data_IF_687395674263
#
_entry.id   IF_687395674263
#
_cell.length_a   1.000
_cell.length_b   1.000
_cell.length_c   1.000
_cell.angle_alpha   90.00
_cell.angle_beta   90.00
_cell.angle_gamma   90.00
#
_symmetry.space_group_name_H-M   'P 1'
#
loop_
_entity.id
_entity.type
_entity.pdbx_description
1 polymer ?
#
# COMPACT_ATOMS: atom_id res chain seq x y z
N UNK A 1 24.03 4.16 -6.97
CA UNK A 1 23.06 4.49 -6.00
C UNK A 1 23.22 3.23 -5.26
N UNK A 2 24.26 2.97 -4.00
CA UNK A 2 23.47 1.71 -3.22
C UNK A 2 22.33 1.43 -2.46
N UNK A 3 21.29 0.93 -2.93
CA UNK A 3 20.05 0.55 -2.29
C UNK A 3 19.87 -0.19 -1.31
N UNK A 4 21.35 -0.64 -0.51
CA UNK A 4 21.19 -0.92 1.02
C UNK A 4 21.30 0.22 1.59
N UNK A 5 21.35 1.74 1.45
CA UNK A 5 21.46 2.86 2.84
C UNK A 5 19.82 3.32 2.26
N UNK A 6 18.55 2.53 1.25
CA UNK A 6 17.73 2.73 1.61
C UNK A 6 16.63 2.12 2.98
N UNK A 7 17.52 1.27 3.34
CA UNK A 7 17.14 0.88 5.03
C UNK A 7 17.95 1.19 6.01
N UNK A 8 19.11 1.29 6.09
CA UNK A 8 20.59 1.34 6.55
C UNK A 8 19.90 2.75 6.98
N UNK A 9 20.29 4.03 5.60
CA UNK A 9 20.66 4.91 6.14
C UNK A 9 19.92 6.13 4.97
N UNK A 10 18.62 6.21 5.33
CA UNK A 10 17.68 6.47 4.00
C UNK A 10 17.77 7.99 3.51
N UNK A 11 18.48 9.07 4.70
CA UNK A 11 18.90 10.47 4.54
C UNK A 11 20.05 10.50 3.53
N UNK A 12 20.94 9.43 3.41
CA UNK A 12 22.14 9.30 2.50
C UNK A 12 21.98 8.40 1.48
N UNK A 13 21.04 7.85 0.95
CA UNK A 13 20.52 7.29 0.10
C UNK A 13 19.52 8.64 -1.07
N UNK A 14 18.87 9.60 -0.24
CA UNK A 14 17.96 10.18 -1.00
C UNK A 14 19.01 11.88 -1.32
N UNK A 15 19.80 11.98 -0.58
CA UNK A 15 21.07 13.00 -0.92
C UNK A 15 21.59 12.47 -2.41
N UNK A 16 21.89 11.22 -2.38
CA UNK A 16 22.12 10.71 -4.03
C UNK A 16 21.15 10.57 -4.67
N UNK A 17 20.10 10.63 -4.81
CA UNK A 17 18.77 11.04 -5.20
C UNK A 17 18.38 12.59 -5.63
N UNK A 18 19.36 13.25 -5.10
CA UNK A 18 18.48 14.87 -5.08
C UNK A 18 19.65 15.38 -6.23
N UNK A 19 20.77 14.91 -6.06
CA UNK A 19 22.47 14.82 -6.61
C UNK A 19 22.58 14.57 -8.06
N UNK A 20 21.35 13.43 -8.54
CA UNK A 20 21.16 12.98 -9.31
C UNK A 20 19.91 13.83 -10.77
N UNK A 21 20.78 14.21 -11.42
CA UNK A 21 19.97 14.83 -12.83
C UNK A 21 18.20 14.02 -13.37
N UNK A 22 18.39 12.68 -13.43
CA UNK A 22 17.66 11.68 -14.14
C UNK A 22 17.12 10.72 -13.45
N UNK A 23 16.24 10.28 -12.52
CA UNK A 23 16.06 8.83 -11.67
C UNK A 23 15.17 8.25 -12.80
N UNK A 24 15.50 6.87 -12.65
CA UNK A 24 14.55 5.73 -13.69
C UNK A 24 13.86 5.19 -12.43
N UNK A 25 12.36 5.10 -13.15
CA UNK A 25 11.34 4.82 -12.64
C UNK A 25 10.89 2.89 -12.38
N UNK A 26 12.26 2.15 -13.02
CA UNK A 26 12.02 0.99 -12.89
C UNK A 26 12.13 0.12 -11.30
N UNK A 27 12.88 1.13 -10.56
CA UNK A 27 12.76 0.46 -9.33
C UNK A 27 11.73 0.72 -9.25
N UNK A 28 10.85 1.67 -8.19
CA UNK A 28 9.60 2.16 -8.32
C UNK A 28 8.68 0.60 -8.60
N UNK A 29 8.56 0.54 -10.11
CA UNK A 29 7.53 0.05 -10.95
C UNK A 29 8.31 -1.93 -10.52
N UNK A 30 9.62 -1.96 -10.34
CA UNK A 30 9.64 -3.91 -9.38
C UNK A 30 9.46 -3.97 -8.39
N UNK A 31 9.08 -2.56 -7.50
CA UNK A 31 8.13 -3.11 -5.88
C UNK A 31 6.90 -3.31 -6.06
N UNK A 32 6.48 -2.03 -7.19
CA UNK A 32 5.14 -2.78 -7.64
C UNK A 32 4.85 -4.03 -7.59
N UNK A 33 5.55 -4.51 -8.80
CA UNK A 33 5.46 -5.87 -9.26
C UNK A 33 5.31 -6.99 -8.21
N UNK A 34 6.53 -7.24 -7.65
CA UNK A 34 6.64 -7.74 -6.28
C UNK A 34 5.33 -7.58 -5.74
N UNK A 35 4.88 -6.52 -5.35
CA UNK A 35 3.64 -6.01 -4.04
C UNK A 35 2.48 -7.16 -4.75
N UNK A 36 2.17 -6.68 -6.38
CA UNK A 36 1.02 -7.01 -6.78
C UNK A 36 1.32 -8.75 -6.93
N UNK A 37 2.39 -9.64 -7.22
CA UNK A 37 2.46 -10.72 -7.34
C UNK A 37 2.37 -11.51 -5.61
N UNK A 38 2.34 -10.79 -4.96
CA UNK A 38 2.33 -11.23 -3.47
C UNK A 38 0.87 -11.22 -2.88
N UNK A 39 0.04 -10.14 -3.48
CA UNK A 39 -1.20 -9.90 -3.41
C UNK A 39 -2.03 -10.89 -4.37
N UNK A 40 -1.52 -11.48 -5.02
CA UNK A 40 -2.10 -12.46 -5.91
C UNK A 40 -1.88 -13.89 -5.06
N UNK A 41 -1.00 -14.06 -4.39
CA UNK A 41 -0.49 -15.29 -3.44
C UNK A 41 -1.84 -14.92 -2.21
N UNK A 42 -2.02 -14.06 -1.99
CA UNK A 42 -2.47 -13.44 -0.61
C UNK A 42 -4.03 -13.95 -1.02
N UNK A 43 -4.71 -13.56 -2.00
CA UNK A 43 -6.17 -13.89 -3.06
C UNK A 43 -6.07 -15.35 -3.04
N UNK A 44 -4.96 -16.28 -3.44
CA UNK A 44 -5.20 -17.15 -3.66
C UNK A 44 -5.41 -17.74 -2.42
N UNK A 45 -4.43 -17.68 -1.22
CA UNK A 45 -4.50 -18.34 -0.26
C UNK A 45 -5.87 -18.30 0.33
N UNK A 46 -6.27 -17.08 0.38
CA UNK A 46 -7.83 -16.97 1.15
C UNK A 46 -8.71 -17.55 0.13
N UNK A 47 -8.79 -18.10 -0.97
CA UNK A 47 -9.81 -19.09 -1.45
C UNK A 47 -9.31 -20.34 -0.93
N UNK A 48 -8.06 -20.30 -0.92
CA UNK A 48 -7.94 -21.68 -0.74
C UNK A 48 -8.50 -22.17 1.02
N UNK A 49 -8.16 -21.56 1.85
CA UNK A 49 -8.64 -21.32 2.99
C UNK A 49 -10.30 -21.44 3.34
N UNK A 50 -10.79 -21.13 2.11
CA UNK A 50 -12.61 -21.68 1.82
C UNK A 50 -12.94 -22.63 1.97
N UNK A 51 -14.18 -23.20 2.37
CA UNK A 51 -14.89 -24.38 2.59
C UNK A 51 -15.51 -24.63 0.88
N UNK A 52 -14.81 -24.79 -0.28
CA UNK A 52 -15.63 -24.61 -1.48
C UNK A 52 -15.31 -26.05 -2.29
N UNK A 53 -16.53 -26.45 -2.76
CA UNK A 53 -16.64 -27.78 -3.48
C UNK A 53 -15.47 -28.13 -4.78
N UNK A 54 -14.37 -29.03 -4.42
CA UNK A 54 -13.07 -29.42 -5.04
C UNK A 54 -13.23 -29.29 -6.58
N UNK A 55 -14.21 -29.58 -7.32
CA UNK A 55 -14.72 -29.15 -8.98
C UNK A 55 -14.47 -27.75 -8.91
N UNK A 56 -14.52 -26.96 -8.39
CA UNK A 56 -14.65 -25.58 -8.02
C UNK A 56 -13.36 -24.85 -8.15
N UNK A 57 -12.76 -25.12 -6.40
CA UNK A 57 -11.64 -24.71 -5.79
C UNK A 57 -10.64 -24.08 -7.03
N UNK A 58 -10.21 -24.97 -7.66
CA UNK A 58 -9.17 -24.46 -8.50
C UNK A 58 -9.36 -23.73 -9.73
N UNK A 59 -10.46 -23.73 -10.06
CA UNK A 59 -10.82 -22.78 -10.99
C UNK A 59 -10.45 -20.94 -10.18
N UNK A 60 -11.85 -21.05 -9.41
CA UNK A 60 -12.32 -20.32 -8.51
C UNK A 60 -10.42 -19.47 -8.14
N UNK A 61 -9.74 -20.45 -7.36
CA UNK A 61 -8.20 -20.08 -6.61
C UNK A 61 -7.65 -19.39 -7.88
N UNK A 62 -7.18 -20.11 -8.90
CA UNK A 62 -6.95 -19.54 -10.48
C UNK A 62 -7.23 -17.94 -10.51
N UNK A 63 -8.26 -17.82 -10.82
CA UNK A 63 -9.00 -16.19 -11.10
C UNK A 63 -8.68 -15.32 -9.95
N UNK A 64 -8.96 -15.94 -8.54
CA UNK A 64 -8.68 -15.23 -7.12
C UNK A 64 -6.93 -14.47 -7.77
N UNK A 65 -5.89 -15.42 -7.87
CA UNK A 65 -4.59 -15.30 -8.06
C UNK A 65 -4.49 -14.14 -9.30
N UNK A 66 -5.05 -14.53 -10.23
CA UNK A 66 -4.76 -13.44 -11.94
C UNK A 66 -5.39 -11.92 -11.14
N UNK A 67 -6.71 -12.29 -10.64
CA UNK A 67 -7.22 -10.73 -10.25
C UNK A 67 -6.84 -10.09 -8.86
N UNK A 68 -6.01 -10.92 -8.10
CA UNK A 68 -5.44 -10.22 -7.44
C UNK A 68 -3.76 -9.41 -7.45
N UNK A 69 -3.48 -10.29 -8.64
CA UNK A 69 -2.15 -9.55 -9.30
C UNK A 69 -2.44 -8.15 -9.80
N UNK A 70 -3.29 -8.74 -11.16
CA UNK A 70 -3.74 -7.32 -12.00
C UNK A 70 -4.28 -6.05 -10.64
N UNK A 71 -5.03 -6.67 -9.85
CA UNK A 71 -5.48 -5.47 -9.03
C UNK A 71 -4.65 -4.87 -8.00
N UNK A 72 -3.40 -5.77 -8.11
CA UNK A 72 -2.93 -5.67 -6.62
C UNK A 72 -1.63 -4.31 -7.61
N UNK A 73 -1.53 -4.47 -8.88
CA UNK A 73 -0.58 -3.73 -9.40
C UNK A 73 -1.28 -2.34 -10.12
N UNK A 74 -2.39 -2.55 -10.15
CA UNK A 74 -3.19 -1.31 -10.51
C UNK A 74 -3.34 -0.20 -9.40
N UNK A 75 -4.13 -0.76 -8.49
CA UNK A 75 -4.04 -0.03 -7.31
C UNK A 75 -3.13 0.61 -6.69
N UNK A 76 -1.94 -0.07 -6.39
CA UNK A 76 -0.77 0.56 -6.03
C UNK A 76 -0.08 1.42 -6.92
N UNK A 77 -0.56 0.98 -8.11
CA UNK A 77 0.61 2.25 -9.02
C UNK A 77 -0.90 3.64 -9.18
N UNK A 78 -1.64 3.30 -9.17
CA UNK A 78 -2.96 4.52 -8.63
C UNK A 78 -2.63 5.60 -7.32
N UNK A 79 -2.71 4.37 -6.79
CA UNK A 79 -2.40 5.37 -5.29
C UNK A 79 -0.81 6.05 -5.60
N UNK A 80 0.60 5.56 -5.78
CA UNK A 80 1.61 6.03 -5.79
C UNK A 80 1.85 7.50 -6.57
N UNK A 81 1.08 7.16 -8.03
CA UNK A 81 0.75 7.78 -8.71
C UNK A 81 0.19 9.67 -8.06
N UNK A 82 -0.96 9.32 -7.63
CA UNK A 82 -1.94 10.37 -6.89
C UNK A 82 -1.37 10.88 -5.71
N UNK A 83 -0.60 10.21 -4.77
CA UNK A 83 0.22 10.48 -3.32
C UNK A 83 1.25 11.36 -4.18
N UNK A 84 1.64 10.84 -5.14
CA UNK A 84 3.26 11.59 -5.49
C UNK A 84 2.51 12.89 -6.41
N UNK A 85 1.22 13.36 -6.87
CA UNK A 85 0.73 14.43 -7.17
C UNK A 85 -0.01 14.85 -6.37
N UNK A 86 -0.39 14.57 -5.08
CA UNK A 86 -0.71 15.58 -4.19
C UNK A 86 0.51 16.14 -3.13
N UNK A 87 1.68 15.27 -2.94
CA UNK A 87 2.80 15.48 -2.30
C UNK A 87 3.34 16.47 -3.26
N UNK A 88 3.70 16.46 -4.48
CA UNK A 88 4.51 17.94 -5.62
C UNK A 88 3.49 19.13 -5.47
N UNK A 89 2.43 18.51 -5.80
CA UNK A 89 1.27 19.69 -5.63
C UNK A 89 1.91 20.72 -4.04
N UNK A 90 1.59 20.29 -3.16
CA UNK A 90 1.68 20.94 -1.98
C UNK A 90 2.99 21.44 -1.26
N UNK A 91 4.17 20.16 -1.56
CA UNK A 91 5.65 20.74 -1.17
C UNK A 91 5.78 22.08 -2.46
N UNK A 92 5.88 22.12 -3.50
CA UNK A 92 5.87 22.96 -4.46
C UNK A 92 5.42 24.49 -3.65
N UNK A 93 4.20 24.69 -3.20
CA UNK A 93 3.18 25.61 -2.38
C UNK A 93 4.32 25.87 -1.52
N UNK A 94 5.02 25.28 -0.89
CA UNK A 94 5.68 25.15 0.60
C UNK A 94 7.55 25.70 0.03
N UNK A 95 7.51 25.81 -0.87
CA UNK A 95 8.94 26.72 -1.19
C UNK A 95 9.83 25.10 -1.90
N UNK A 96 9.18 23.86 -2.14
CA UNK A 96 10.05 23.11 -2.68
C UNK A 96 10.57 23.20 -4.06
N UNK A 97 12.01 22.60 -4.57
CA UNK A 97 11.86 22.62 -5.61
C UNK A 97 11.98 21.00 -6.68
N UNK A 98 11.27 19.96 -5.90
CA UNK A 98 11.49 18.54 -6.55
C UNK A 98 10.43 19.02 -7.57
N UNK A 99 10.70 17.69 -8.33
CA UNK A 99 9.60 17.72 -9.89
C UNK A 99 8.59 16.83 -9.32
N UNK A 100 7.42 16.46 -10.32
CA UNK A 100 6.70 15.58 -10.04
C UNK A 100 7.60 13.88 -10.49
N UNK A 101 8.42 13.74 -11.32
CA UNK A 101 9.11 12.51 -11.33
C UNK A 101 9.58 12.11 -10.17
N UNK A 102 10.15 12.84 -9.39
CA UNK A 102 11.37 12.47 -8.06
C UNK A 102 10.14 12.19 -7.17
N UNK A 103 9.18 13.07 -7.16
CA UNK A 103 8.13 12.22 -5.95
C UNK A 103 7.61 11.33 -6.60
N UNK A 104 7.42 10.70 -7.69
CA UNK A 104 6.70 9.15 -8.12
C UNK A 104 7.92 8.26 -7.92
N UNK A 105 9.40 8.64 -7.78
CA UNK A 105 10.48 7.78 -7.50
C UNK A 105 10.42 7.74 -6.07
N UNK A 106 9.97 8.71 -5.22
CA UNK A 106 10.34 8.60 -3.83
C UNK A 106 9.13 7.76 -2.61
N UNK A 107 7.88 8.24 -3.45
CA UNK A 107 6.55 7.48 -2.94
C UNK A 107 6.67 6.00 -3.57
N UNK A 108 7.13 5.91 -4.73
CA UNK A 108 7.34 4.39 -5.21
C UNK A 108 8.30 3.55 -4.64
N UNK A 109 9.58 4.13 -4.02
CA UNK A 109 10.31 3.45 -3.14
C UNK A 109 9.82 2.95 -1.64
N UNK A 110 9.09 4.07 -1.61
CA UNK A 110 8.29 4.53 0.45
C UNK A 110 7.47 3.00 0.36
N UNK A 111 7.41 2.30 -0.82
CA UNK A 111 6.04 1.33 -0.50
C UNK A 111 7.71 -0.22 -0.70
N UNK A 112 8.33 -0.35 -0.84
CA UNK A 112 9.54 -1.58 -0.19
C UNK A 112 9.27 -2.28 0.93
N UNK A 113 8.78 -1.27 2.36
CA UNK A 113 8.18 -1.90 3.39
C UNK A 113 7.42 -2.55 3.26
N UNK A 114 6.03 -2.81 2.02
CA UNK A 114 5.09 -3.17 1.74
C UNK A 114 5.25 -4.72 1.85
N UNK A 115 6.43 -5.06 0.92
CA UNK A 115 7.05 -6.36 0.29
C UNK A 115 7.33 -7.05 1.44
N UNK A 116 7.70 -6.87 3.22
CA UNK A 116 7.86 -7.64 4.10
C UNK A 116 6.41 -7.89 4.87
N UNK A 117 5.50 -6.70 5.00
CA UNK A 117 4.25 -6.77 5.01
C UNK A 117 3.30 -7.86 4.65
N UNK A 118 3.49 -8.11 3.38
CA UNK A 118 2.57 -9.08 2.15
C UNK A 118 3.33 -10.45 2.67
N UNK A 119 4.58 -10.33 3.06
CA UNK A 119 5.68 -11.78 2.91
C UNK A 119 4.88 -12.21 4.41
N UNK A 120 4.86 -11.48 5.42
CA UNK A 120 4.33 -12.04 6.98
C UNK A 120 2.68 -12.23 6.86
N UNK A 121 2.16 -11.50 5.82
CA UNK A 121 0.78 -11.77 5.65
C UNK A 121 -0.01 -13.15 5.04
N UNK A 122 1.30 -13.09 4.14
CA UNK A 122 1.11 -14.79 3.30
C UNK A 122 1.56 -15.63 4.43
N UNK A 123 2.39 -15.50 5.86
CA UNK A 123 2.60 -16.77 6.57
C UNK A 123 1.71 -16.89 7.82
N UNK A 124 1.48 -15.32 8.06
CA UNK A 124 0.23 -15.86 9.11
C UNK A 124 -1.31 -15.07 8.87
N UNK A 125 -1.67 -15.48 7.57
CA UNK A 125 -2.62 -15.42 7.23
C UNK A 125 -3.99 -16.54 7.85
N UNK A 126 -4.31 -16.12 8.56
CA UNK A 126 -5.85 -16.53 9.21
C UNK A 126 -6.93 -17.48 8.57
N UNK A 127 -7.34 -18.79 8.48
CA UNK A 127 -8.50 -19.41 7.78
C UNK A 127 -9.67 -18.03 8.16
N UNK A 128 -10.53 -18.33 7.04
CA UNK A 128 -11.46 -16.86 6.81
C UNK A 128 -12.76 -17.73 7.60
N UNK A 129 -13.20 -17.13 8.61
CA UNK A 129 -14.20 -17.54 9.02
C UNK A 129 -15.86 -17.49 8.57
N UNK A 130 -16.16 -17.99 7.87
CA UNK A 130 -17.62 -17.51 7.06
C UNK A 130 -18.87 -16.71 8.04
N UNK A 131 -18.29 -17.12 9.04
CA UNK A 131 -19.21 -16.85 10.02
C UNK A 131 -19.40 -15.75 10.79
N UNK A 132 -18.00 -15.16 10.81
CA UNK A 132 -18.06 -13.69 11.17
C UNK A 132 -17.57 -12.61 9.83
N UNK A 133 -17.44 -13.05 8.67
CA UNK A 133 -17.54 -12.14 7.74
C UNK A 133 -18.37 -10.78 7.73
N UNK A 134 -19.38 -10.86 8.38
CA UNK A 134 -20.16 -9.70 9.29
C UNK A 134 -19.69 -9.04 10.03
N UNK A 135 -18.95 -9.22 10.92
CA UNK A 135 -18.24 -8.53 11.83
C UNK A 135 -17.13 -7.98 11.48
N UNK A 136 -16.64 -6.39 11.97
CA UNK A 136 -15.41 -5.93 11.68
C UNK A 136 -14.76 -6.42 12.59
N UNK A 137 -13.50 -6.74 12.71
CA UNK A 137 -12.21 -7.20 12.88
C UNK A 137 -11.47 -6.00 13.06
N UNK A 138 -11.87 -5.17 14.44
CA UNK A 138 -11.41 -4.02 14.34
C UNK A 138 -9.52 -4.38 14.39
N UNK A 139 -9.35 -5.31 15.28
CA UNK A 139 -8.12 -5.40 15.71
C UNK A 139 -6.95 -5.74 14.02
N UNK A 140 -7.67 -6.50 13.35
CA UNK A 140 -6.80 -6.61 12.04
C UNK A 140 -6.99 -5.48 11.27
N UNK A 141 -7.77 -4.23 11.28
CA UNK A 141 -8.05 -3.45 10.81
C UNK A 141 -7.45 -2.03 10.92
N UNK A 142 -7.29 -2.25 12.77
CA UNK A 142 -6.60 -0.77 13.76
C UNK A 142 -4.76 -1.67 12.88
N UNK A 143 -4.78 -2.87 13.29
CA UNK A 143 -3.26 -3.95 13.22
C UNK A 143 -2.56 -3.38 11.53
N UNK A 144 -3.56 -3.38 10.68
CA UNK A 144 -3.71 -2.87 9.37
C UNK A 144 -3.12 -1.14 9.09
N UNK A 145 -3.29 -0.34 10.09
CA UNK A 145 -3.11 0.94 9.78
C UNK A 145 -1.99 1.38 10.77
N UNK A 146 -1.77 0.71 12.21
CA UNK A 146 -0.71 1.27 12.75
C UNK A 146 0.14 -0.08 12.49
N UNK A 147 0.25 -1.12 11.55
CA UNK A 147 1.56 -1.21 11.25
C UNK A 147 2.72 -1.08 11.35
N UNK A 148 3.87 -1.40 11.42
CA UNK A 148 5.44 -0.86 11.35
C UNK A 148 6.07 -0.46 10.22
N UNK A 149 5.16 -1.22 9.06
CA UNK A 149 5.65 -1.70 7.51
C UNK A 149 4.84 0.23 7.25
N UNK A 150 3.43 -0.10 7.96
CA UNK A 150 3.20 1.84 7.33
C UNK A 150 3.98 2.88 8.05
N UNK A 151 4.29 2.67 9.17
CA UNK A 151 5.00 3.96 9.54
C UNK A 151 6.57 3.67 9.03
N UNK A 152 6.84 2.37 8.98
CA UNK A 152 8.06 2.89 8.08
C UNK A 152 8.50 3.62 6.96
N UNK A 153 6.90 3.44 6.23
CA UNK A 153 6.62 4.07 4.40
C UNK A 153 6.54 5.19 4.91
N UNK A 154 5.68 5.66 5.92
CA UNK A 154 5.82 7.08 5.97
C UNK A 154 6.80 7.86 6.69
N UNK A 155 7.81 6.96 7.26
CA UNK A 155 9.17 7.63 7.46
C UNK A 155 9.77 7.55 6.16
N UNK A 156 10.21 6.63 5.56
CA UNK A 156 10.45 7.16 3.72
C UNK A 156 10.15 7.94 3.37
N UNK A 157 9.07 8.07 3.38
CA UNK A 157 8.51 9.67 2.30
C UNK A 157 8.72 10.49 2.61
N UNK A 158 8.46 10.96 3.99
CA UNK A 158 8.78 12.06 4.86
C UNK A 158 10.64 12.44 4.60
N UNK A 159 11.37 11.51 4.67
CA UNK A 159 12.63 12.00 4.67
C UNK A 159 13.09 12.04 2.68
N UNK A 160 12.34 11.11 2.16
CA UNK A 160 12.90 10.92 0.68
C UNK A 160 12.80 12.51 0.03
N UNK A 161 11.26 13.21 0.40
CA UNK A 161 10.30 14.17 0.12
C UNK A 161 11.18 15.47 0.24
N UNK A 162 11.39 15.61 1.74
CA UNK A 162 12.39 16.79 2.61
C UNK A 162 13.73 16.59 1.73
N UNK A 163 14.58 15.66 1.59
CA UNK A 163 15.55 15.93 1.09
C UNK A 163 15.22 16.29 -0.68
N UNK A 164 14.68 15.48 -1.12
CA UNK A 164 14.55 15.60 -2.49
C UNK A 164 13.62 16.70 -3.28
N UNK A 165 12.92 17.51 -2.28
CA UNK A 165 12.41 19.54 -2.44
C UNK A 165 13.14 20.53 -1.97
N UNK A 166 13.99 19.24 -0.88
CA UNK A 166 14.97 20.86 -0.02
C UNK A 166 13.94 21.28 0.75
N UNK A 167 13.05 20.85 1.12
CA UNK A 167 12.70 21.29 2.40
C UNK A 167 12.59 20.55 3.84
N UNK A 168 12.10 21.17 5.16
CA UNK A 168 12.18 21.05 6.11
C UNK A 168 11.29 19.58 6.50
N UNK A 169 12.06 18.48 7.14
CA UNK A 169 10.87 17.60 7.81
C UNK A 169 9.66 17.86 8.00
N UNK A 170 9.48 18.52 8.69
CA UNK A 170 8.51 19.38 9.14
C UNK A 170 7.64 19.48 8.35
N UNK A 171 7.65 20.48 7.56
CA UNK A 171 6.71 20.81 6.67
C UNK A 171 6.38 19.67 5.56
N UNK A 172 7.40 18.37 5.48
CA UNK A 172 6.86 17.25 4.59
C UNK A 172 5.92 16.52 5.51
N UNK A 173 6.36 16.37 6.89
CA UNK A 173 5.40 15.61 7.53
C UNK A 173 3.98 15.54 7.96
N UNK A 174 3.56 17.15 7.35
CA UNK A 174 2.50 17.41 8.18
C UNK A 174 1.42 17.10 6.76
N UNK A 175 2.05 17.44 4.92
CA UNK A 175 0.91 16.35 4.30
C UNK A 175 1.06 14.81 4.08
N UNK A 176 2.15 14.52 4.40
CA UNK A 176 2.51 13.11 4.33
C UNK A 176 1.48 12.33 4.91
N UNK A 177 1.64 13.26 6.60
CA UNK A 177 1.16 12.25 7.94
C UNK A 177 -1.02 12.53 7.36
N UNK A 178 -0.97 13.65 6.98
CA UNK A 178 -2.72 14.05 6.47
C UNK A 178 -3.07 13.23 6.05
N UNK A 179 -2.16 12.75 4.71
CA UNK A 179 -2.85 12.44 3.58
C UNK A 179 -2.84 10.64 4.08
N UNK A 180 -2.47 9.57 4.96
CA UNK A 180 -2.76 8.37 5.31
C UNK A 180 -3.62 8.29 6.35
N UNK A 181 -3.59 9.44 7.26
CA UNK A 181 -4.79 10.25 8.36
C UNK A 181 -6.18 9.44 7.63
N UNK A 182 -6.41 10.29 6.19
CA UNK A 182 -7.59 10.77 5.03
C UNK A 182 -7.70 9.73 4.90
N UNK A 183 -6.68 8.30 3.92
CA UNK A 183 -6.70 7.36 3.74
C UNK A 183 -7.02 6.59 4.49
N UNK A 184 -6.84 5.95 5.58
CA UNK A 184 -7.05 5.51 6.54
C UNK A 184 -8.58 5.79 7.09
N UNK A 185 -9.39 6.91 7.03
CA UNK A 185 -10.36 7.74 7.38
C UNK A 185 -11.57 6.87 6.23
N UNK A 186 -11.16 7.01 4.96
CA UNK A 186 -11.54 6.83 3.88
C UNK A 186 -11.86 4.95 3.35
N UNK A 187 -10.79 4.11 4.11
CA UNK A 187 -10.39 2.55 4.04
C UNK A 187 -11.76 2.22 5.08
N UNK A 188 -11.76 3.08 5.98
CA UNK A 188 -12.84 2.83 7.42
C UNK A 188 -14.09 2.72 6.10
N UNK A 189 -14.41 4.13 6.05
CA UNK A 189 -15.84 4.25 5.29
C UNK A 189 -16.31 2.68 4.67
N UNK A 190 -15.11 2.77 3.46
CA UNK A 190 -15.21 1.85 2.62
C UNK A 190 -15.60 0.15 3.55
N UNK A 191 -15.27 -0.15 4.13
CA UNK A 191 -14.97 -1.10 5.12
C UNK A 191 -16.30 -1.45 5.62
N UNK A 192 -17.06 -0.11 6.28
CA UNK A 192 -18.10 0.01 7.03
C UNK A 192 -19.54 -0.39 5.95
N UNK A 193 -19.27 0.67 4.87
CA UNK A 193 -20.03 0.50 3.66
C UNK A 193 -20.63 -0.89 3.28
N UNK A 194 -19.46 -1.70 3.31
CA UNK A 194 -19.20 -3.42 2.39
C UNK A 194 -19.48 -4.11 3.40
N UNK A 195 -19.81 -3.77 4.79
CA UNK A 195 -20.32 -4.71 5.68
C UNK A 195 -22.05 -4.28 6.00
N UNK A 196 -22.02 -3.20 5.69
CA UNK A 196 -24.30 -2.53 5.70
C UNK A 196 -24.33 -3.69 4.41
N UNK A 197 -23.53 -3.33 3.50
CA UNK A 197 -23.91 -4.07 1.71
C UNK A 197 -24.25 -5.59 1.82
N UNK A 198 -23.42 -6.39 2.63
CA UNK A 198 -23.58 -7.74 2.86
C UNK A 198 -24.60 -7.63 4.30
N UNK A 199 -24.63 -7.29 5.02
CA UNK A 199 -26.15 -7.29 6.17
C UNK A 199 -27.22 -7.37 5.64
N UNK A 200 -27.45 -6.11 4.48
CA UNK A 200 -28.85 -6.26 3.77
C UNK A 200 -28.75 -7.82 3.03
N UNK A 201 -28.05 -8.46 2.57
CA UNK A 201 -28.36 -9.43 1.83
C UNK A 201 -28.96 -10.99 2.22
N UNK A 202 -28.21 -10.71 3.61
CA UNK A 202 -28.51 -11.63 4.34
C UNK A 202 -30.34 -11.83 4.61
N UNK A 203 -30.79 -10.70 4.86
CA UNK A 203 -32.05 -10.36 5.08
C UNK A 203 -32.93 -11.11 3.91
N UNK A 204 -32.24 -11.21 2.91
CA UNK A 204 -33.65 -11.07 2.24
C UNK A 204 -33.47 -12.73 1.45
N UNK A 205 -32.39 -13.81 1.93
CA UNK A 205 -32.36 -14.98 1.70
C UNK A 205 -32.94 -15.84 2.69
N UNK A 206 -34.11 -15.44 3.18
CA UNK A 206 -34.84 -16.19 4.51
C UNK A 206 -36.07 -15.98 4.04
N UNK A 207 -37.07 -16.17 3.02
CA UNK A 207 -38.25 -15.88 2.47
C UNK A 207 -38.63 -16.93 1.66
#
# INVERSE_FOLDING_TARGET
MNYLYLLINPAKFFKQVAEKEKVSLLIPILIIAIIGCLTGVIAGNVVGSMDLPADQMGMVKTISIVTGIISGIISVAVAMVVKAAIFNLVLKKMGGEGTFKTAVYVVGLSYFPKIFQNILNIFFQKPIDMSKVYEMDWVAFLGGIFSIFNIWQIVLTIIGLAIVYGVSYKKTAIPVIGLEVVAAGLSLGVSLISLNSMAGLSTTAIS
#
